data_IF_587926228323
#
_entry.id   IF_587926228323
#
_cell.length_a   1.000
_cell.length_b   1.000
_cell.length_c   1.000
_cell.angle_alpha   90.00
_cell.angle_beta   90.00
_cell.angle_gamma   90.00
#
_symmetry.space_group_name_H-M   'P 1'
#
loop_
_entity.id
_entity.type
_entity.pdbx_description
1 polymer ?
#
# COMPACT_ATOMS: atom_id res chain seq x y z
N UNK A 1 -11.92 20.82 13.21
CA UNK A 1 -10.42 20.64 12.61
C UNK A 1 -9.80 21.28 13.82
N UNK A 2 -9.36 20.55 14.93
CA UNK A 2 -8.12 21.28 15.46
C UNK A 2 -7.01 21.27 15.45
N UNK A 3 -6.65 21.23 14.18
CA UNK A 3 -5.09 21.76 13.62
C UNK A 3 -5.57 23.01 12.70
N UNK A 4 -6.64 23.54 12.14
CA UNK A 4 -6.93 24.44 11.46
C UNK A 4 -7.57 25.82 12.53
N UNK A 5 -7.65 25.19 13.67
CA UNK A 5 -8.42 26.29 14.70
C UNK A 5 -7.11 27.37 15.33
N UNK A 6 -7.62 28.55 14.56
CA UNK A 6 -6.87 30.10 14.86
C UNK A 6 -6.89 30.41 16.40
N UNK A 7 -5.20 30.79 17.12
CA UNK A 7 -5.93 31.05 18.41
C UNK A 7 -7.21 32.50 18.08
N UNK A 8 -7.64 32.50 19.13
CA UNK A 8 -8.97 33.81 19.49
C UNK A 8 -8.34 34.51 20.92
N UNK A 9 -8.83 35.61 21.13
CA UNK A 9 -8.87 36.35 22.43
C UNK A 9 -10.07 37.40 22.09
N UNK A 10 -10.59 37.54 23.35
CA UNK A 10 -11.69 38.14 23.73
C UNK A 10 -11.33 39.73 24.42
N UNK A 11 -12.00 40.54 23.54
CA UNK A 11 -11.72 42.11 23.40
C UNK A 11 -12.43 42.51 24.36
N UNK A 12 -12.37 43.91 24.93
CA UNK A 12 -12.71 44.24 26.09
C UNK A 12 -14.95 43.98 26.01
N UNK A 13 -14.85 44.49 24.73
CA UNK A 13 -16.05 44.15 24.14
C UNK A 13 -17.19 42.90 24.42
N UNK A 14 -16.06 41.86 24.71
CA UNK A 14 -16.93 40.36 25.26
C UNK A 14 -16.82 39.91 23.27
N UNK A 15 -16.05 40.26 22.15
CA UNK A 15 -16.27 40.35 20.69
C UNK A 15 -14.69 39.27 21.09
N UNK A 16 -15.18 38.00 19.93
CA UNK A 16 -13.64 36.93 19.87
C UNK A 16 -13.40 37.27 18.42
N UNK A 17 -11.93 38.11 18.57
CA UNK A 17 -10.89 38.28 17.26
C UNK A 17 -10.01 37.14 17.57
N UNK A 18 -9.22 37.08 15.98
CA UNK A 18 -8.24 36.04 15.76
C UNK A 18 -7.22 37.09 15.78
N UNK A 19 -5.90 36.43 16.91
CA UNK A 19 -4.73 36.71 17.38
C UNK A 19 -3.81 36.67 16.33
N UNK A 20 -3.34 37.63 15.45
CA UNK A 20 -2.24 37.64 14.71
C UNK A 20 -0.82 37.86 14.86
N UNK A 21 0.34 37.13 15.07
CA UNK A 21 1.68 37.64 15.76
C UNK A 21 2.27 36.68 16.84
N UNK A 22 0.95 36.31 18.05
CA UNK A 22 1.50 35.28 18.73
C UNK A 22 1.88 33.79 18.74
N UNK A 23 2.76 33.34 18.74
CA UNK A 23 3.31 31.87 18.31
C UNK A 23 2.14 31.15 18.68
N UNK A 24 1.79 30.08 17.51
CA UNK A 24 0.77 29.01 17.37
C UNK A 24 1.35 27.77 16.96
N UNK A 25 2.27 26.79 18.21
CA UNK A 25 2.81 25.78 17.64
C UNK A 25 1.86 24.82 17.78
N UNK A 26 1.66 24.18 16.65
CA UNK A 26 0.94 22.83 16.47
C UNK A 26 1.97 21.55 16.37
N UNK A 27 1.98 20.90 17.38
CA UNK A 27 2.60 19.90 17.04
C UNK A 27 1.94 18.42 17.07
N UNK A 28 2.13 17.79 15.86
CA UNK A 28 1.24 16.88 15.30
C UNK A 28 1.88 15.74 15.96
N UNK A 29 1.71 14.93 16.89
CA UNK A 29 2.13 13.70 17.63
C UNK A 29 1.71 12.50 17.24
N UNK A 30 2.44 11.89 16.57
CA UNK A 30 1.17 10.63 15.55
C UNK A 30 1.70 9.80 16.24
N UNK A 31 1.25 9.38 17.93
CA UNK A 31 1.79 8.13 18.44
C UNK A 31 1.11 6.67 17.85
N UNK A 32 0.19 6.67 17.58
CA UNK A 32 -0.60 5.26 16.71
C UNK A 32 0.94 4.61 15.36
N UNK A 33 1.36 6.06 14.74
CA UNK A 33 2.89 5.54 14.10
C UNK A 33 3.52 4.81 14.85
N UNK A 34 4.37 5.72 15.92
CA UNK A 34 5.16 4.97 16.59
C UNK A 34 4.68 3.69 17.53
N UNK A 35 3.87 3.66 17.49
CA UNK A 35 2.90 1.84 18.10
C UNK A 35 2.90 1.15 17.23
N UNK A 36 2.61 1.15 15.43
CA UNK A 36 3.13 0.31 14.86
C UNK A 36 4.34 0.20 14.44
N UNK A 37 4.98 1.10 14.46
CA UNK A 37 6.43 0.74 13.86
C UNK A 37 7.21 0.30 15.18
N UNK A 38 6.84 0.31 15.92
CA UNK A 38 7.29 -0.60 17.37
C UNK A 38 7.16 -2.06 17.35
N UNK A 39 5.45 -2.43 17.18
CA UNK A 39 5.34 -3.81 16.64
C UNK A 39 5.89 -4.72 15.18
N UNK A 40 5.79 -3.17 14.01
CA UNK A 40 6.37 -4.22 12.99
C UNK A 40 7.94 -4.60 13.25
N UNK A 41 8.59 -3.39 14.26
CA UNK A 41 10.34 -3.70 14.29
C UNK A 41 10.11 -4.49 15.11
N UNK A 42 9.16 -5.14 16.74
CA UNK A 42 9.52 -6.36 17.23
C UNK A 42 9.48 -7.83 16.19
N UNK A 43 8.37 -7.85 15.93
CA UNK A 43 8.10 -9.19 15.23
C UNK A 43 9.48 -9.05 13.96
N UNK A 44 9.26 -8.24 12.74
CA UNK A 44 10.35 -8.25 11.72
C UNK A 44 11.89 -7.17 11.57
N UNK A 45 11.99 -7.13 13.32
CA UNK A 45 13.49 -6.82 12.81
C UNK A 45 14.85 -7.62 12.65
N UNK A 46 14.61 -8.95 12.99
CA UNK A 46 15.66 -9.92 12.39
C UNK A 46 15.57 -10.33 10.94
N UNK A 47 16.32 -10.85 10.17
CA UNK A 47 16.02 -11.35 8.99
C UNK A 47 15.78 -12.74 9.20
N UNK A 48 15.14 -13.27 8.09
CA UNK A 48 14.34 -13.90 8.26
C UNK A 48 15.53 -15.34 8.19
N UNK A 49 15.66 -16.39 8.83
CA UNK A 49 16.97 -17.30 8.38
C UNK A 49 16.17 -18.20 8.03
N UNK A 50 16.61 -19.21 6.98
CA UNK A 50 15.68 -20.52 6.52
C UNK A 50 17.16 -21.44 6.42
N UNK A 51 16.79 -22.37 7.47
CA UNK A 51 17.90 -23.47 7.40
C UNK A 51 18.15 -24.87 6.68
N UNK A 52 18.34 -25.21 5.63
CA UNK A 52 18.18 -26.21 4.56
C UNK A 52 19.60 -27.29 5.11
N UNK A 53 19.82 -28.68 5.12
CA UNK A 53 20.89 -29.26 5.08
C UNK A 53 21.77 -29.20 3.53
N UNK A 54 20.45 -28.46 2.36
CA UNK A 54 21.41 -28.19 1.01
C UNK A 54 22.31 -27.27 1.04
N UNK A 55 23.08 -26.92 0.92
CA UNK A 55 23.87 -25.61 0.79
C UNK A 55 23.54 -24.63 -0.74
N UNK A 56 23.32 -25.97 -1.54
CA UNK A 56 22.78 -25.24 -3.54
C UNK A 56 21.42 -24.09 -2.74
N UNK A 57 20.76 -24.84 -2.34
CA UNK A 57 19.21 -24.76 -1.86
C UNK A 57 18.98 -23.62 -0.88
N UNK A 58 20.08 -23.41 -0.29
CA UNK A 58 20.33 -22.37 1.03
C UNK A 58 20.80 -20.98 0.42
N UNK A 59 21.95 -20.89 -0.61
CA UNK A 59 22.50 -19.85 -1.46
C UNK A 59 21.06 -19.28 -2.21
N UNK A 60 20.32 -20.45 -2.90
CA UNK A 60 18.89 -19.62 -3.79
C UNK A 60 17.81 -18.81 -2.67
N UNK A 61 17.72 -19.62 -1.25
CA UNK A 61 17.12 -18.91 -0.69
C UNK A 61 17.55 -17.65 -0.28
N UNK A 62 18.53 -17.50 0.32
CA UNK A 62 19.12 -16.52 0.08
C UNK A 62 19.01 -15.22 -0.49
N UNK A 63 18.91 -15.32 -1.94
CA UNK A 63 18.88 -14.81 -3.17
C UNK A 63 17.68 -14.59 -3.08
N UNK A 64 16.22 -14.91 -2.97
CA UNK A 64 15.02 -14.54 -2.63
C UNK A 64 14.87 -13.94 -1.43
N UNK A 65 14.97 -14.22 -0.57
CA UNK A 65 14.98 -13.76 1.36
C UNK A 65 15.82 -12.51 1.08
N UNK A 66 16.24 -12.10 0.66
CA UNK A 66 16.72 -10.16 0.35
C UNK A 66 16.39 -9.39 1.25
N UNK A 67 17.39 -8.06 1.41
CA UNK A 67 16.99 -6.73 1.64
C UNK A 67 15.54 -6.38 1.32
N UNK A 68 15.33 -6.42 0.02
CA UNK A 68 14.29 -6.24 -0.80
C UNK A 68 12.95 -6.79 -0.64
N UNK A 69 13.10 -8.26 0.02
CA UNK A 69 11.91 -8.71 0.54
C UNK A 69 12.04 -8.25 1.66
N UNK A 70 12.99 -8.35 2.66
CA UNK A 70 12.73 -7.79 4.12
C UNK A 70 11.69 -6.72 3.88
N UNK A 71 12.11 -5.79 3.53
CA UNK A 71 11.46 -4.28 3.01
C UNK A 71 10.05 -4.15 2.92
N UNK A 72 10.07 -4.98 2.14
CA UNK A 72 8.58 -5.59 1.56
C UNK A 72 7.70 -6.51 2.70
N UNK A 73 8.72 -6.95 2.98
CA UNK A 73 7.78 -7.75 4.50
C UNK A 73 7.30 -7.13 5.58
N UNK A 74 8.51 -5.64 5.89
CA UNK A 74 7.92 -4.57 7.21
C UNK A 74 6.90 -3.75 6.76
N UNK A 75 6.55 -3.45 5.20
CA UNK A 75 5.59 -2.83 5.01
C UNK A 75 4.34 -3.82 4.82
N UNK A 76 4.53 -5.02 4.48
CA UNK A 76 3.31 -5.87 4.69
C UNK A 76 2.58 -6.03 6.13
N UNK A 77 3.94 -6.06 6.70
CA UNK A 77 3.25 -5.99 8.57
C UNK A 77 2.57 -4.72 9.17
N UNK A 78 3.07 -3.65 8.57
CA UNK A 78 2.08 -2.34 8.76
C UNK A 78 0.88 -2.23 8.09
N UNK A 79 0.89 -3.24 7.08
CA UNK A 79 -0.32 -3.15 6.22
C UNK A 79 -1.80 -4.21 6.74
N UNK A 80 -0.83 -5.25 7.39
CA UNK A 80 -1.74 -6.07 8.43
C UNK A 80 -1.91 -5.47 9.66
N UNK A 81 -0.77 -4.34 10.47
CA UNK A 81 -1.51 -3.65 11.50
C UNK A 81 -2.48 -2.42 11.63
N UNK A 82 -2.86 -2.05 10.16
CA UNK A 82 -3.28 -0.95 9.98
C UNK A 82 -5.42 -1.42 9.48
N UNK A 83 -4.80 -2.28 8.58
CA UNK A 83 -5.97 -3.03 8.46
C UNK A 83 -6.81 -4.44 8.32
N UNK A 84 -6.15 -5.05 9.01
CA UNK A 84 -6.47 -6.02 9.76
C UNK A 84 -5.93 -7.18 8.68
N UNK A 85 -5.42 -6.84 7.25
CA UNK A 85 -5.10 -7.87 6.31
C UNK A 85 -3.81 -6.91 5.24
N UNK A 86 -3.14 -8.26 4.72
CA UNK A 86 -1.92 -7.59 4.00
C UNK A 86 -2.06 -8.68 2.94
N UNK A 87 -1.46 -8.12 1.81
CA UNK A 87 -1.82 -8.95 0.03
C UNK A 87 -0.06 -8.73 -0.25
N UNK A 88 0.01 -10.33 -0.59
CA UNK A 88 1.83 -10.41 -1.14
C UNK A 88 1.45 -10.95 -2.37
N UNK A 89 2.01 -10.53 -3.16
CA UNK A 89 1.83 -11.05 -5.10
C UNK A 89 3.48 -11.54 -5.02
N UNK A 90 3.37 -13.16 -5.10
CA UNK A 90 4.72 -13.33 -5.68
C UNK A 90 4.63 -13.23 -7.38
N UNK A 91 5.85 -13.03 -8.29
CA UNK A 91 5.89 -13.42 -9.64
C UNK A 91 7.26 -13.49 -10.09
N UNK A 92 7.32 -14.02 -11.17
CA UNK A 92 8.71 -14.40 -11.80
C UNK A 92 8.95 -13.31 -12.70
N UNK A 93 10.09 -12.39 -12.73
CA UNK A 93 10.98 -11.47 -13.39
C UNK A 93 12.05 -11.56 -13.77
N UNK A 94 12.31 -11.41 -14.98
CA UNK A 94 13.59 -12.40 -15.59
C UNK A 94 14.12 -13.66 -15.06
N UNK A 95 13.46 -14.24 -14.76
CA UNK A 95 13.49 -15.43 -14.16
C UNK A 95 13.47 -15.91 -13.01
N UNK A 96 13.31 -14.98 -12.13
CA UNK A 96 14.13 -14.96 -10.97
C UNK A 96 12.19 -14.56 -9.64
N UNK A 97 12.34 -15.45 -8.71
CA UNK A 97 11.48 -15.33 -8.27
C UNK A 97 11.05 -14.03 -7.21
N UNK A 98 10.17 -12.96 -7.37
CA UNK A 98 9.88 -11.28 -6.72
C UNK A 98 8.85 -11.38 -6.10
N UNK A 99 8.62 -10.77 -5.04
CA UNK A 99 7.39 -10.05 -4.31
C UNK A 99 7.13 -8.79 -4.43
N UNK A 100 5.45 -8.23 -4.74
CA UNK A 100 4.72 -7.37 -4.80
C UNK A 100 3.96 -7.00 -3.58
N UNK A 101 4.07 -6.35 -3.28
CA UNK A 101 2.78 -5.52 -1.80
C UNK A 101 1.81 -5.17 -2.76
N UNK A 102 0.74 -5.42 -2.04
CA UNK A 102 -0.15 -4.52 -3.08
C UNK A 102 -0.99 -3.96 -1.34
N UNK A 103 -1.57 -2.73 -1.67
CA UNK A 103 -1.92 -1.83 -0.56
C UNK A 103 -3.64 -2.24 -0.71
N UNK A 104 -3.98 -2.72 0.89
CA UNK A 104 -5.24 -3.48 1.15
C UNK A 104 -5.92 -2.49 0.50
N UNK A 105 -6.34 -0.97 0.61
CA UNK A 105 -7.31 0.07 -0.33
C UNK A 105 -7.23 0.07 -1.75
N UNK A 106 -6.25 -1.03 -2.42
CA UNK A 106 -6.08 -0.97 -3.96
C UNK A 106 -7.13 -2.52 -4.07
N UNK A 107 -7.08 -3.65 -2.85
CA UNK A 107 -7.18 -5.07 -3.47
C UNK A 107 -9.03 -5.52 -2.75
N UNK A 108 -9.95 -5.60 -3.96
CA UNK A 108 -10.90 -6.23 -3.92
C UNK A 108 -10.93 -7.53 -3.97
N UNK A 109 -11.46 -8.34 -3.30
CA UNK A 109 -10.96 -9.92 -3.16
C UNK A 109 -12.64 -10.91 -3.33
N UNK A 110 -12.65 -11.26 -3.82
CA UNK A 110 -13.89 -12.45 -4.36
C UNK A 110 -13.24 -13.87 -3.77
N UNK A 111 -14.23 -14.29 -2.72
CA UNK A 111 -14.28 -15.71 -2.22
C UNK A 111 -15.05 -16.59 -2.32
N UNK A 112 -14.89 -18.33 -2.56
CA UNK A 112 -15.45 -19.03 -2.97
C UNK A 112 -16.98 -18.84 -1.68
N UNK A 113 -16.18 -19.06 -0.52
CA UNK A 113 -16.64 -19.41 0.75
C UNK A 113 -17.17 -18.27 1.56
N UNK A 114 -18.12 -18.43 2.81
CA UNK A 114 -18.29 -17.31 3.25
C UNK A 114 -17.44 -16.98 4.22
N UNK A 115 -16.29 -18.12 5.06
CA UNK A 115 -15.59 -17.36 5.68
C UNK A 115 -14.02 -17.25 5.44
N UNK A 116 -14.01 -16.91 3.97
CA UNK A 116 -13.55 -15.78 3.32
C UNK A 116 -11.60 -17.04 3.36
N UNK A 117 -11.61 -18.27 3.72
CA UNK A 117 -10.64 -19.43 3.10
C UNK A 117 -9.66 -19.32 1.82
N UNK A 118 -10.95 -19.46 0.75
CA UNK A 118 -10.78 -19.81 -0.39
C UNK A 118 -11.11 -18.79 -1.82
N UNK A 119 -9.67 -17.94 -1.83
CA UNK A 119 -9.59 -17.11 -2.70
C UNK A 119 -10.39 -17.33 -4.21
N UNK A 120 -10.96 -17.21 -4.93
CA UNK A 120 -11.65 -17.35 -6.31
C UNK A 120 -10.91 -16.49 -6.86
N UNK A 121 -10.71 -14.91 -7.16
CA UNK A 121 -10.15 -14.23 -7.49
C UNK A 121 -9.99 -12.84 -7.01
N UNK A 122 -9.22 -11.58 -7.67
CA UNK A 122 -8.98 -10.73 -6.89
C UNK A 122 -9.09 -9.30 -7.97
N UNK A 123 -9.47 -8.05 -7.85
CA UNK A 123 -9.27 -6.64 -8.37
C UNK A 123 -8.55 -6.22 -7.87
N UNK A 124 -7.42 -5.53 -8.71
CA UNK A 124 -6.66 -4.38 -8.01
C UNK A 124 -7.14 -3.21 -8.64
N UNK A 125 -7.24 -2.06 -8.07
CA UNK A 125 -7.52 -1.02 -8.05
C UNK A 125 -6.38 0.18 -7.96
N UNK A 126 -6.18 0.85 -8.56
CA UNK A 126 -5.18 1.93 -8.62
C UNK A 126 -4.89 3.28 -9.57
N UNK A 127 -4.49 4.14 -9.12
CA UNK A 127 -4.38 5.25 -10.30
C UNK A 127 -2.67 5.59 -10.43
N UNK A 128 -2.67 6.01 -11.86
CA UNK A 128 -0.99 5.81 -12.20
C UNK A 128 -1.25 8.04 -12.37
N UNK A 129 -0.47 8.28 -11.98
CA UNK A 129 0.07 10.10 -12.51
C UNK A 129 1.15 9.69 -13.79
N UNK A 130 0.31 10.45 -14.42
CA UNK A 130 0.92 10.23 -16.16
C UNK A 130 0.60 12.06 -16.53
N UNK A 131 1.35 11.99 -18.09
CA UNK A 131 1.10 13.59 -18.25
C UNK A 131 0.37 13.57 -20.21
N UNK A 132 -0.45 14.52 -20.40
CA UNK A 132 -0.27 14.43 -21.49
C UNK A 132 -0.14 15.39 -22.27
N UNK A 133 0.90 15.71 -22.79
CA UNK A 133 2.13 17.11 -23.04
C UNK A 133 2.22 17.61 -21.91
N UNK A 134 1.88 18.65 -21.84
CA UNK A 134 2.38 19.39 -20.25
C UNK A 134 1.30 19.46 -19.14
N UNK A 135 0.42 18.48 -19.65
CA UNK A 135 -1.00 18.54 -18.53
C UNK A 135 -0.53 17.29 -17.36
N UNK A 136 -1.28 17.71 -16.17
CA UNK A 136 -0.82 16.30 -15.25
C UNK A 136 -2.11 15.58 -15.39
N UNK A 137 -2.38 14.11 -15.65
CA UNK A 137 -3.59 13.41 -15.85
C UNK A 137 -3.36 11.90 -14.84
N UNK A 138 -4.91 11.70 -14.17
CA UNK A 138 -5.10 10.61 -13.35
C UNK A 138 -5.16 9.87 -14.17
N UNK A 139 -4.48 8.49 -14.35
CA UNK A 139 -5.39 7.62 -15.29
C UNK A 139 -5.66 6.31 -14.09
N UNK A 140 -6.62 5.99 -14.03
CA UNK A 140 -7.16 4.56 -13.00
C UNK A 140 -6.74 3.22 -14.10
N UNK A 141 -6.44 2.41 -13.30
CA UNK A 141 -6.37 1.14 -13.86
C UNK A 141 -6.56 -0.13 -13.09
N UNK A 142 -7.30 -0.83 -13.59
CA UNK A 142 -8.02 -2.30 -12.95
C UNK A 142 -7.54 -3.28 -13.68
N UNK A 143 -6.68 -4.21 -12.76
CA UNK A 143 -6.13 -5.60 -13.10
C UNK A 143 -7.17 -6.46 -12.31
N UNK A 144 -7.28 -7.64 -12.95
CA UNK A 144 -8.08 -8.65 -12.44
C UNK A 144 -7.01 -10.01 -12.17
N UNK A 145 -6.86 -10.43 -11.57
CA UNK A 145 -6.32 -11.82 -11.02
C UNK A 145 -7.25 -13.06 -11.14
N UNK A 146 -7.00 -13.93 -11.96
CA UNK A 146 -7.66 -15.22 -11.96
C UNK A 146 -6.83 -16.66 -11.37
N UNK A 147 -7.48 -17.45 -11.61
CA UNK A 147 -6.48 -18.57 -12.32
C UNK A 147 -5.70 -18.90 -13.55
N UNK A 148 -6.74 -18.37 -14.06
CA UNK A 148 -6.40 -18.51 -15.78
C UNK A 148 -5.60 -17.19 -16.11
N UNK A 149 -5.08 -15.97 -15.13
CA UNK A 149 -4.12 -15.01 -15.85
C UNK A 149 -4.91 -13.82 -15.36
N UNK A 150 -4.00 -12.41 -15.89
CA UNK A 150 -4.04 -11.40 -15.30
C UNK A 150 -4.63 -10.69 -16.43
N UNK A 151 -5.80 -9.97 -16.54
CA UNK A 151 -6.53 -9.23 -17.50
C UNK A 151 -6.18 -8.03 -16.89
N UNK A 152 -5.95 -6.71 -17.35
CA UNK A 152 -5.94 -5.26 -17.55
C UNK A 152 -6.56 -4.55 -18.39
N UNK A 153 -6.82 -3.50 -17.38
CA UNK A 153 -7.89 -2.31 -17.99
C UNK A 153 -7.45 -1.21 -17.34
N UNK A 154 -8.14 -0.11 -18.08
CA UNK A 154 -7.74 1.57 -18.11
C UNK A 154 -9.49 1.67 -17.80
N UNK A 155 -9.80 2.65 -16.57
CA UNK A 155 -10.87 2.76 -16.15
C UNK A 155 -11.06 4.49 -17.26
N UNK A 156 -11.83 4.77 -17.84
CA UNK A 156 -12.06 5.92 -18.22
C UNK A 156 -12.75 6.99 -17.79
N UNK A 157 -12.78 8.45 -18.20
CA UNK A 157 -13.80 9.66 -17.86
C UNK A 157 -15.43 9.42 -17.93
N UNK A 158 -15.63 8.37 -19.16
CA UNK A 158 -16.45 8.29 -19.10
C UNK A 158 -17.31 7.29 -18.60
N UNK A 159 -16.92 6.59 -17.42
CA UNK A 159 -16.66 5.32 -16.45
C UNK A 159 -17.14 4.19 -16.90
N UNK A 160 -16.00 3.80 -18.00
CA UNK A 160 -16.02 2.30 -18.64
C UNK A 160 -14.78 1.73 -18.39
N UNK A 161 -14.27 0.73 -18.35
CA UNK A 161 -13.67 0.13 -18.63
C UNK A 161 -13.38 -0.55 -20.00
N UNK A 162 -12.21 -0.18 -20.24
CA UNK A 162 -11.51 -0.42 -21.65
C UNK A 162 -10.12 -1.26 -21.60
N UNK A 163 -10.32 -2.69 -22.23
CA UNK A 163 -9.08 -3.75 -22.07
C UNK A 163 -7.93 -2.71 -22.46
N UNK A 164 -6.65 -3.22 -21.84
CA UNK A 164 -5.51 -2.80 -21.61
C UNK A 164 -4.43 -3.63 -22.84
N UNK A 165 -4.63 -3.17 -23.91
CA UNK A 165 -3.77 -3.77 -24.88
C UNK A 165 -2.41 -4.20 -24.76
N UNK A 166 -1.90 -2.82 -24.41
CA UNK A 166 -0.71 -3.36 -24.20
C UNK A 166 -0.21 -3.71 -23.27
N UNK A 167 -0.51 -4.02 -22.32
CA UNK A 167 0.10 -4.64 -20.85
C UNK A 167 -0.43 -5.84 -20.71
N UNK A 168 -1.83 -6.55 -21.41
CA UNK A 168 -1.94 -7.76 -21.37
C UNK A 168 -1.07 -9.57 -21.74
N UNK A 169 -0.43 -8.71 -22.99
CA UNK A 169 0.26 -9.47 -23.01
C UNK A 169 1.51 -9.90 -22.54
N UNK A 170 2.07 -9.00 -21.20
CA UNK A 170 3.29 -9.61 -20.47
C UNK A 170 3.17 -10.20 -19.22
#
# INVERSE_FOLDING_TARGET
DILNKQRQAVDANGNTRTVNGLPNNRIVDNRYAELVDQKVSYLLSKPLEVRTDDEGYGKQLDTIFNQTFRRCLKNLGTDVLNCGLGYLHPYISNGELRFKRFAPEQVLPFWVDEEHEILDSFLRIYSVFTYEGTQPKIIWKVEHYTTGGIRRYIYTDSKQLILDEEQTDA
#
